data_IF_375505567184
#
_entry.id   IF_375505567184
#
_cell.length_a   1.000
_cell.length_b   1.000
_cell.length_c   1.000
_cell.angle_alpha   90.00
_cell.angle_beta   90.00
_cell.angle_gamma   90.00
#
_symmetry.space_group_name_H-M   'P 1'
#
loop_
_entity.id
_entity.type
_entity.pdbx_description
1 polymer ?
#
# COMPACT_ATOMS: atom_id res chain seq x y z
N UNK A 1 53.86 -48.71 19.36
CA UNK A 1 53.55 -47.21 19.71
C UNK A 1 53.23 -46.26 18.78
N UNK A 2 52.29 -45.45 18.94
CA UNK A 2 51.68 -44.17 18.33
C UNK A 2 51.25 -43.84 17.08
N UNK A 3 50.37 -43.28 16.49
CA UNK A 3 48.98 -42.57 17.09
C UNK A 3 48.20 -42.63 15.77
N UNK A 4 47.25 -43.03 15.77
CA UNK A 4 45.77 -42.42 15.28
C UNK A 4 45.74 -41.34 14.46
N UNK A 5 45.12 -40.81 13.32
CA UNK A 5 44.11 -39.67 13.06
C UNK A 5 43.14 -40.39 12.31
N UNK A 6 42.10 -40.28 12.78
CA UNK A 6 40.63 -40.33 12.16
C UNK A 6 40.51 -38.99 11.34
N UNK A 7 40.09 -39.52 9.76
CA UNK A 7 38.99 -38.74 9.35
C UNK A 7 37.53 -39.28 8.95
N UNK A 8 36.82 -38.70 9.72
CA UNK A 8 35.64 -39.16 9.61
C UNK A 8 34.84 -38.27 8.24
N UNK A 9 34.15 -38.97 7.50
CA UNK A 9 32.91 -39.11 6.86
C UNK A 9 32.84 -37.63 6.97
N UNK A 10 32.41 -37.04 5.72
CA UNK A 10 31.27 -36.06 5.15
C UNK A 10 31.27 -35.66 4.07
N UNK A 11 30.17 -36.80 2.75
CA UNK A 11 29.95 -36.08 1.69
C UNK A 11 28.52 -36.98 1.13
N UNK A 12 27.83 -36.86 2.12
CA UNK A 12 26.26 -37.34 2.47
C UNK A 12 25.32 -35.93 1.36
N UNK A 13 24.85 -36.83 -0.27
CA UNK A 13 23.40 -35.68 -0.30
C UNK A 13 24.02 -35.06 -1.49
N UNK A 14 24.15 -35.59 -2.61
CA UNK A 14 23.84 -35.13 -4.02
C UNK A 14 22.21 -35.59 -3.91
N UNK A 15 21.12 -34.49 -3.86
CA UNK A 15 19.99 -34.77 -4.09
C UNK A 15 19.44 -33.23 -4.38
N UNK A 16 19.37 -33.69 -5.68
CA UNK A 16 18.19 -32.89 -6.72
C UNK A 16 17.51 -31.54 -5.87
N UNK A 17 18.65 -30.33 -6.10
CA UNK A 17 17.82 -29.16 -6.16
C UNK A 17 17.26 -29.37 -7.66
N UNK A 18 16.05 -29.07 -7.54
CA UNK A 18 15.88 -28.67 -9.15
C UNK A 18 16.51 -27.54 -9.29
N UNK A 19 16.69 -26.89 -10.80
CA UNK A 19 16.91 -25.32 -11.45
C UNK A 19 15.03 -25.07 -11.65
N UNK A 20 14.29 -25.07 -10.28
CA UNK A 20 13.12 -24.27 -10.16
C UNK A 20 13.44 -22.77 -10.15
N UNK A 21 13.20 -22.16 -10.94
CA UNK A 21 13.60 -20.92 -11.37
C UNK A 21 13.15 -20.19 -9.87
N UNK A 22 14.43 -18.89 -10.38
CA UNK A 22 14.04 -17.45 -9.62
C UNK A 22 12.76 -17.29 -9.16
N UNK A 23 11.74 -17.67 -8.76
CA UNK A 23 10.72 -16.67 -8.39
C UNK A 23 11.40 -15.76 -7.10
N UNK A 24 12.07 -14.93 -7.97
CA UNK A 24 12.58 -13.34 -7.36
C UNK A 24 11.05 -13.36 -6.64
N UNK A 25 11.43 -13.28 -5.38
CA UNK A 25 10.30 -13.35 -4.44
C UNK A 25 9.40 -11.62 -4.67
N UNK A 26 8.41 -11.89 -5.55
CA UNK A 26 7.44 -10.42 -5.92
C UNK A 26 7.20 -10.13 -4.58
N UNK A 27 7.94 -8.96 -4.04
CA UNK A 27 7.73 -8.79 -2.51
C UNK A 27 6.73 -7.67 -3.01
N UNK A 28 5.72 -8.42 -1.89
CA UNK A 28 4.12 -7.97 -2.24
C UNK A 28 3.43 -7.07 -2.41
N UNK A 29 3.38 -6.71 -3.72
CA UNK A 29 3.02 -5.79 -4.37
C UNK A 29 2.07 -5.36 -3.65
N UNK A 30 1.33 -4.08 -3.73
CA UNK A 30 0.02 -4.30 -3.05
C UNK A 30 -0.69 -3.94 -4.36
N UNK A 31 -1.83 -4.83 -4.50
CA UNK A 31 -3.04 -4.63 -5.71
C UNK A 31 -3.92 -5.10 -5.67
N UNK A 32 -5.29 -4.52 -6.06
CA UNK A 32 -6.26 -4.79 -6.08
C UNK A 32 -6.57 -6.08 -6.87
N UNK A 33 -7.24 -7.02 -5.87
CA UNK A 33 -7.57 -8.33 -6.06
C UNK A 33 -8.14 -8.73 -7.38
N UNK A 34 -7.92 -9.06 -8.42
CA UNK A 34 -8.49 -9.24 -9.77
C UNK A 34 -10.58 -9.37 -9.50
N UNK A 35 -11.02 -9.90 -8.64
CA UNK A 35 -12.22 -10.10 -8.55
C UNK A 35 -12.97 -8.70 -8.27
N UNK A 36 -12.13 -7.97 -7.45
CA UNK A 36 -12.32 -6.55 -6.98
C UNK A 36 -12.12 -5.54 -8.16
N UNK A 37 -10.80 -5.83 -8.65
CA UNK A 37 -10.53 -4.87 -10.12
C UNK A 37 -12.07 -3.92 -10.86
N UNK A 38 -13.03 -4.82 -11.63
CA UNK A 38 -14.11 -4.32 -11.95
C UNK A 38 -15.02 -3.28 -11.20
N UNK A 39 -15.00 -3.86 -9.87
CA UNK A 39 -15.78 -2.75 -9.10
C UNK A 39 -14.97 -1.58 -8.99
N UNK A 40 -13.85 -1.47 -8.65
CA UNK A 40 -12.75 -0.41 -8.31
C UNK A 40 -12.55 0.73 -9.56
N UNK A 41 -12.29 0.06 -11.10
CA UNK A 41 -12.27 0.92 -11.69
C UNK A 41 -14.35 1.45 -11.98
N UNK A 42 -15.45 0.59 -11.79
CA UNK A 42 -16.36 1.17 -12.46
C UNK A 42 -17.06 2.55 -11.12
N UNK A 43 -16.15 2.07 -9.92
CA UNK A 43 -16.08 3.13 -9.15
C UNK A 43 -15.48 4.63 -9.17
N UNK A 44 -14.69 4.51 -9.56
CA UNK A 44 -13.37 5.42 -9.92
C UNK A 44 -13.86 6.43 -11.54
N UNK A 45 -14.53 5.44 -12.21
CA UNK A 45 -15.42 6.16 -13.54
C UNK A 45 -16.71 6.77 -13.12
N UNK A 46 -17.47 6.67 -11.66
CA UNK A 46 -18.55 7.40 -11.88
C UNK A 46 -18.64 7.63 -10.19
N UNK A 47 -17.98 7.76 -9.95
CA UNK A 47 -17.96 8.55 -8.48
C UNK A 47 -17.41 10.13 -8.43
N UNK A 48 -18.38 11.28 -7.77
CA UNK A 48 -18.04 12.70 -8.04
C UNK A 48 -16.63 12.88 -7.56
N UNK A 49 -16.23 12.35 -6.43
CA UNK A 49 -14.81 12.40 -5.99
C UNK A 49 -13.53 11.97 -6.40
N UNK A 50 -13.47 11.08 -7.78
CA UNK A 50 -12.67 11.30 -8.46
C UNK A 50 -12.93 12.27 -10.04
N UNK A 51 -14.16 12.67 -10.34
CA UNK A 51 -14.19 13.69 -10.86
C UNK A 51 -13.49 15.28 -10.51
N UNK A 52 -13.51 15.39 -9.38
CA UNK A 52 -12.95 16.66 -9.01
C UNK A 52 -11.26 15.99 -8.73
N UNK A 53 -11.19 15.13 -8.15
CA UNK A 53 -9.68 14.67 -8.50
C UNK A 53 -9.05 15.06 -9.81
N UNK A 54 -9.74 14.70 -10.93
CA UNK A 54 -9.18 14.71 -12.39
C UNK A 54 -9.21 15.90 -13.06
N UNK A 55 -10.52 16.84 -12.35
CA UNK A 55 -10.49 18.67 -12.79
C UNK A 55 -9.36 19.00 -12.31
N UNK A 56 -8.60 18.75 -11.05
CA UNK A 56 -7.71 19.13 -10.13
C UNK A 56 -6.81 18.86 -10.87
N UNK A 57 -6.24 17.62 -11.57
CA UNK A 57 -5.35 17.01 -11.85
C UNK A 57 -4.24 16.19 -11.14
N UNK A 58 -4.92 15.73 -9.69
CA UNK A 58 -4.37 14.64 -8.98
C UNK A 58 -4.14 13.39 -9.77
N UNK A 59 -2.64 13.09 -9.98
CA UNK A 59 -1.98 12.16 -10.70
C UNK A 59 -2.68 10.73 -9.87
N UNK A 60 -2.59 9.51 -10.38
CA UNK A 60 -2.84 8.34 -9.60
C UNK A 60 -1.63 7.72 -9.71
N UNK A 61 -0.83 7.97 -9.13
CA UNK A 61 0.44 7.72 -8.73
C UNK A 61 0.41 6.74 -7.96
N UNK A 62 1.05 6.03 -7.37
CA UNK A 62 1.58 4.71 -6.03
C UNK A 62 1.75 5.83 -5.04
N UNK A 63 1.49 5.92 -3.93
CA UNK A 63 2.12 5.98 -2.85
C UNK A 63 3.20 5.00 -2.02
N UNK A 64 4.32 5.96 -1.85
CA UNK A 64 5.38 5.19 -1.33
C UNK A 64 5.18 5.26 0.19
N UNK A 65 5.47 4.66 1.19
CA UNK A 65 6.17 4.76 3.05
C UNK A 65 7.20 5.15 2.85
N UNK A 66 8.29 6.36 4.14
CA UNK A 66 8.72 6.65 4.51
C UNK A 66 10.37 5.32 4.26
N UNK A 67 9.37 4.20 4.55
CA UNK A 67 10.81 3.07 4.88
C UNK A 67 10.80 1.90 3.82
N UNK A 68 11.67 1.73 2.85
CA UNK A 68 12.03 1.41 2.03
C UNK A 68 11.90 -0.14 1.76
N UNK A 69 11.31 -1.07 2.95
CA UNK A 69 11.18 -2.42 3.17
C UNK A 69 10.05 -2.41 2.78
N UNK A 70 8.62 -1.56 3.44
CA UNK A 70 7.68 -2.03 2.79
C UNK A 70 7.67 -1.00 1.08
N UNK A 71 6.95 -2.01 0.20
CA UNK A 71 6.69 -1.66 -1.06
C UNK A 71 5.91 -0.74 -1.56
N UNK A 72 5.47 -0.21 -2.78
CA UNK A 72 4.51 0.78 -2.61
C UNK A 72 3.33 0.13 -2.36
N UNK A 73 2.54 1.29 -2.15
CA UNK A 73 1.23 0.94 -1.75
C UNK A 73 0.14 1.31 -3.29
N UNK A 74 -0.89 1.15 -3.16
CA UNK A 74 -1.97 1.21 -4.21
C UNK A 74 -1.85 2.35 -4.65
N UNK A 75 -1.94 2.48 -5.59
CA UNK A 75 -2.36 4.39 -6.81
C UNK A 75 -3.10 4.92 -5.75
N UNK A 76 -3.05 6.07 -6.05
CA UNK A 76 -3.98 7.07 -4.57
C UNK A 76 -5.27 7.22 -5.38
N UNK A 77 -6.40 6.35 -6.52
CA UNK A 77 -7.58 6.36 -7.20
C UNK A 77 -7.92 4.80 -6.54
N UNK A 78 -6.90 3.97 -6.49
CA UNK A 78 -7.31 2.88 -5.89
C UNK A 78 -7.23 2.73 -4.48
N UNK A 79 -6.63 3.38 -3.64
CA UNK A 79 -6.77 3.49 -2.54
C UNK A 79 -8.22 4.18 -2.46
N UNK A 80 -8.60 5.04 -2.66
CA UNK A 80 -9.76 6.04 -2.28
C UNK A 80 -11.03 5.06 -2.47
N UNK A 81 -10.83 4.19 -3.54
CA UNK A 81 -11.93 3.81 -3.97
C UNK A 81 -11.82 2.40 -3.44
N UNK A 82 -10.90 2.02 -2.79
CA UNK A 82 -10.97 0.76 -1.93
C UNK A 82 -11.47 1.11 -0.32
N UNK A 83 -11.32 2.58 -0.01
CA UNK A 83 -11.81 2.91 1.74
C UNK A 83 -12.96 2.89 1.14
N UNK A 84 -13.67 3.80 -0.07
CA UNK A 84 -15.16 3.78 -0.36
C UNK A 84 -15.86 2.95 0.13
N UNK A 85 -15.07 1.71 -0.60
CA UNK A 85 -16.22 0.22 -1.21
C UNK A 85 -16.18 -0.68 0.12
N UNK A 86 -15.27 -0.59 1.13
CA UNK A 86 -14.96 -1.20 2.33
C UNK A 86 -15.90 -0.15 3.32
N UNK A 87 -16.06 1.03 3.45
CA UNK A 87 -16.85 2.10 4.20
C UNK A 87 -17.67 2.69 3.23
N UNK A 88 -19.04 1.90 2.90
CA UNK A 88 -19.82 2.80 1.81
C UNK A 88 -20.22 4.76 2.41
N UNK A 89 -20.09 4.15 3.48
CA UNK A 89 -21.20 5.44 3.73
C UNK A 89 -19.81 6.54 4.68
N UNK A 90 -18.71 6.31 3.81
CA UNK A 90 -17.33 7.40 4.24
C UNK A 90 -17.71 8.57 3.71
N UNK A 91 -17.23 9.79 3.94
CA UNK A 91 -17.60 11.06 3.02
C UNK A 91 -15.57 11.31 2.87
N UNK A 92 -15.24 11.27 1.61
CA UNK A 92 -13.83 11.75 1.82
C UNK A 92 -14.39 13.24 0.89
N UNK A 93 -13.07 13.74 2.02
CA UNK A 93 -12.31 15.94 0.91
C UNK A 93 -11.11 15.00 0.79
N UNK A 94 -10.40 15.89 -0.65
CA UNK A 94 -9.44 15.70 -0.57
C UNK A 94 -8.95 17.09 -0.88
N UNK A 95 -7.85 17.82 -0.51
CA UNK A 95 -6.91 18.83 -0.74
C UNK A 95 -5.54 18.30 -0.97
N UNK A 96 -5.22 19.77 -2.09
CA UNK A 96 -4.12 19.32 -2.21
C UNK A 96 -2.77 20.89 -2.93
N UNK A 97 -1.87 20.51 -1.99
CA UNK A 97 -0.93 21.30 -1.67
C UNK A 97 0.54 21.39 -1.34
N UNK A 98 0.96 20.13 -2.48
CA UNK A 98 2.40 20.01 -2.60
C UNK A 98 2.77 18.78 -1.88
N UNK A 99 1.24 17.77 -2.21
CA UNK A 99 0.60 16.71 -1.50
C UNK A 99 -0.38 16.75 -1.50
N UNK A 100 -1.09 15.54 -0.77
CA UNK A 100 -2.59 15.54 -0.90
C UNK A 100 -2.95 15.39 0.87
N UNK A 101 -3.88 16.24 1.35
CA UNK A 101 -4.23 15.88 2.83
C UNK A 101 -5.94 15.23 2.17
N UNK A 102 -5.88 14.14 2.69
CA UNK A 102 -7.45 13.57 3.09
C UNK A 102 -8.07 13.60 3.89
N UNK A 103 -9.35 13.82 4.16
CA UNK A 103 -9.71 14.20 5.19
C UNK A 103 -10.97 12.94 4.60
N UNK A 104 -11.43 12.02 5.72
CA UNK A 104 -12.41 11.18 5.86
C UNK A 104 -13.21 10.68 6.80
N UNK A 105 -14.83 10.98 6.71
CA UNK A 105 -15.84 10.79 7.48
C UNK A 105 -16.28 9.34 7.83
N UNK A 106 -16.61 8.72 9.20
CA UNK A 106 -16.84 7.68 9.22
C UNK A 106 -16.74 6.61 9.02
N UNK A 107 -15.17 6.18 9.00
CA UNK A 107 -14.31 4.97 8.89
C UNK A 107 -15.13 3.86 10.17
N UNK A 108 -15.32 2.73 9.60
CA UNK A 108 -16.12 1.90 10.77
C UNK A 108 -14.70 0.89 10.87
N UNK A 109 -14.49 0.92 12.40
CA UNK A 109 -13.37 -0.01 12.73
C UNK A 109 -14.33 -0.64 13.99
N UNK A 110 -13.54 -1.81 14.40
CA UNK A 110 -14.21 -2.85 15.32
C UNK A 110 -15.29 -2.17 16.42
N UNK A 111 -14.14 -1.40 16.87
CA UNK A 111 -15.18 -0.27 18.12
C UNK A 111 -15.88 1.40 17.43
N UNK A 112 -16.32 1.44 16.24
CA UNK A 112 -17.52 2.39 16.15
C UNK A 112 -16.67 2.96 15.10
N UNK A 113 -17.21 4.03 14.45
CA UNK A 113 -16.78 5.20 13.23
C UNK A 113 -16.22 6.00 13.79
N UNK A 114 -14.84 6.13 13.00
CA UNK A 114 -13.89 7.53 13.32
C UNK A 114 -13.83 8.14 12.54
N UNK A 115 -13.61 9.06 12.57
CA UNK A 115 -12.72 10.20 11.37
C UNK A 115 -11.38 9.80 10.78
N UNK A 116 -10.67 9.89 9.96
CA UNK A 116 -9.26 9.73 9.61
C UNK A 116 -8.83 10.67 8.81
N UNK A 117 -7.47 10.92 8.82
CA UNK A 117 -6.46 12.36 8.71
C UNK A 117 -5.65 11.58 8.06
N UNK A 118 -5.58 11.08 6.68
CA UNK A 118 -4.18 10.94 5.80
C UNK A 118 -3.32 12.06 4.81
N UNK A 119 -2.23 12.31 5.14
CA UNK A 119 -1.03 13.33 4.52
C UNK A 119 -0.17 12.69 3.95
N UNK A 120 -0.29 12.39 2.82
CA UNK A 120 0.22 12.22 1.72
C UNK A 120 1.43 13.01 0.96
N UNK A 121 2.44 13.56 0.99
CA UNK A 121 4.04 14.47 0.69
C UNK A 121 4.30 14.06 -0.54
N UNK A 122 4.24 15.18 -1.77
CA UNK A 122 4.92 15.07 -2.64
C UNK A 122 6.40 15.20 -2.94
N UNK A 123 7.09 14.72 -3.17
CA UNK A 123 8.54 14.86 -3.18
C UNK A 123 8.96 14.89 -4.80
N UNK A 124 9.95 16.08 -5.35
CA UNK A 124 10.10 16.66 -6.50
C UNK A 124 11.83 15.74 -6.43
N UNK A 125 12.08 14.95 -7.24
CA UNK A 125 13.35 14.56 -7.01
C UNK A 125 13.96 15.10 -8.78
N UNK A 126 15.10 15.96 -9.09
CA UNK A 126 15.17 15.99 -10.35
C UNK A 126 16.41 15.03 -10.51
N UNK A 127 15.99 14.23 -11.84
CA UNK A 127 17.68 13.26 -11.70
C UNK A 127 17.17 13.40 -13.36
N UNK A 128 18.98 13.76 -14.09
CA UNK A 128 19.21 13.47 -15.03
C UNK A 128 18.37 14.59 -16.12
N UNK A 129 17.60 15.57 -15.67
CA UNK A 129 16.71 16.44 -16.17
C UNK A 129 15.54 16.48 -16.52
N UNK A 130 15.08 15.04 -15.86
CA UNK A 130 13.63 14.58 -15.51
C UNK A 130 13.13 14.91 -14.40
N UNK A 131 12.04 15.62 -14.44
CA UNK A 131 11.34 15.77 -13.13
C UNK A 131 10.33 14.31 -13.07
N UNK A 132 10.68 13.70 -11.74
CA UNK A 132 10.14 12.96 -11.25
C UNK A 132 9.10 13.04 -9.89
N UNK A 133 8.32 13.04 -9.61
CA UNK A 133 7.34 13.54 -8.62
C UNK A 133 6.79 12.38 -7.68
N UNK A 134 7.27 11.70 -6.38
CA UNK A 134 6.95 10.61 -5.74
C UNK A 134 6.38 11.03 -4.47
N UNK A 135 5.46 10.52 -4.62
CA UNK A 135 4.25 10.39 -3.16
C UNK A 135 4.65 9.28 -2.04
N UNK A 136 4.53 10.20 -0.88
CA UNK A 136 4.98 9.62 0.14
C UNK A 136 4.02 9.25 1.31
N UNK A 137 3.26 8.94 1.66
CA UNK A 137 2.66 8.61 2.57
C UNK A 137 3.29 9.10 4.29
N UNK A 138 2.85 10.26 4.63
CA UNK A 138 4.01 10.80 5.97
C UNK A 138 3.08 10.79 7.31
N UNK A 139 1.86 10.70 7.20
CA UNK A 139 0.74 10.72 8.45
C UNK A 139 -0.29 9.73 8.68
N UNK A 140 -0.98 9.23 9.36
CA UNK A 140 -2.26 8.71 9.30
C UNK A 140 -2.89 8.95 10.24
N UNK A 141 -3.87 9.61 10.64
CA UNK A 141 -4.25 9.67 12.06
C UNK A 141 -5.71 9.03 12.08
N UNK A 142 -6.78 8.61 13.04
CA UNK A 142 -7.76 7.85 13.42
C UNK A 142 -8.07 8.49 14.68
N UNK A 143 -9.30 9.57 14.58
CA UNK A 143 -9.79 10.09 15.50
C UNK A 143 -8.37 10.86 16.48
N UNK A 144 -8.43 10.94 17.36
CA UNK A 144 -6.96 11.17 18.32
C UNK A 144 -5.76 11.14 18.20
N UNK A 145 -5.71 9.37 17.98
CA UNK A 145 -4.63 8.88 17.55
C UNK A 145 -3.62 9.32 16.02
N UNK A 146 -2.65 9.59 16.31
CA UNK A 146 -1.36 9.69 15.11
C UNK A 146 -0.65 8.46 14.82
N UNK A 147 -0.62 8.47 13.70
CA UNK A 147 0.46 6.81 13.49
C UNK A 147 1.61 7.56 12.12
N UNK A 148 2.81 7.76 12.51
CA UNK A 148 3.99 7.83 11.51
C UNK A 148 5.11 6.43 11.46
N UNK A 149 4.90 5.70 12.03
CA UNK A 149 5.72 4.10 11.77
C UNK A 149 5.52 3.82 10.49
N UNK A 150 5.83 3.52 9.42
CA UNK A 150 5.96 2.40 8.55
C UNK A 150 4.77 1.86 8.53
N UNK A 151 4.86 0.55 9.41
CA UNK A 151 4.30 -0.37 9.83
C UNK A 151 3.09 -0.11 10.39
N UNK A 152 2.69 0.47 11.16
CA UNK A 152 1.31 1.23 11.85
C UNK A 152 0.73 1.76 10.70
N UNK A 153 0.79 2.68 10.21
CA UNK A 153 0.30 3.55 8.76
C UNK A 153 0.05 2.23 7.59
N UNK A 154 0.56 1.38 7.44
CA UNK A 154 0.31 0.03 6.14
C UNK A 154 -0.24 -0.68 6.71
N UNK A 155 -0.72 -1.11 7.57
CA UNK A 155 -1.55 -2.01 8.78
C UNK A 155 -2.98 -0.89 8.73
N UNK A 156 -3.02 0.31 9.05
CA UNK A 156 -4.37 1.05 9.36
C UNK A 156 -4.76 0.81 7.93
N UNK A 157 -3.98 1.17 7.17
CA UNK A 157 -4.55 1.60 5.75
C UNK A 157 -4.94 0.17 4.86
N UNK A 158 -4.46 -0.41 5.23
CA UNK A 158 -4.82 -2.54 5.28
C UNK A 158 -5.99 -3.01 5.42
N UNK A 159 -6.88 -2.12 6.95
CA UNK A 159 -7.54 -2.90 7.69
C UNK A 159 -8.77 -1.95 6.87
N UNK A 160 -8.59 -0.84 6.44
CA UNK A 160 -9.46 0.15 5.83
C UNK A 160 -9.49 0.25 4.49
N UNK A 161 -8.67 -0.76 3.59
CA UNK A 161 -9.12 -0.79 1.97
C UNK A 161 -9.44 -2.44 2.30
N UNK A 162 -9.92 -3.69 3.58
CA UNK A 162 -9.74 -4.45 3.12
C UNK A 162 -10.52 -5.44 1.95
N UNK A 163 -11.47 -5.17 2.02
CA UNK A 163 -12.62 -5.26 1.20
C UNK A 163 -11.56 -5.25 -0.44
N UNK A 164 -11.11 -4.50 -0.86
CA UNK A 164 -9.87 -4.62 -2.39
C UNK A 164 -8.96 -6.39 -2.05
N UNK A 165 -8.79 -6.69 -0.81
CA UNK A 165 -7.17 -7.98 -1.04
C UNK A 165 -7.74 -8.79 -0.73
N UNK A 166 -8.98 -8.80 0.29
CA UNK A 166 -9.45 -10.67 0.67
C UNK A 166 -10.49 -10.63 -0.43
N UNK A 167 -10.11 -11.75 -1.07
CA UNK A 167 -10.49 -12.28 -2.23
C UNK A 167 -11.89 -13.40 -0.96
N UNK A 168 -13.15 -13.11 -1.48
CA UNK A 168 -14.19 -13.49 -0.37
C UNK A 168 -14.20 -14.41 0.65
N UNK A 169 -14.63 -14.35 1.72
CA UNK A 169 -14.35 -15.15 3.20
C UNK A 169 -13.36 -15.48 3.99
#
# INVERSE_FOLDING_TARGET
MQAIFRFALLLAVVAALPFGGAVAAEKDIWRVTKSMQGAVDHFIKNSAVFEDMRTYSVPNDPVYVKETDVGPLLPIYDLLACIQLTHPKAVIEVDSGGGFDIAIDYINFAKGSWPVDIRIVEIKQINKLEKHSIYILEKVSVGTLSFSSAAQMTQTLRLMTSKCFNSDV
#
